data_IF_095186307376
#
_entry.id   IF_095186307376
#
_cell.length_a   1.000
_cell.length_b   1.000
_cell.length_c   1.000
_cell.angle_alpha   90.00
_cell.angle_beta   90.00
_cell.angle_gamma   90.00
#
_symmetry.space_group_name_H-M   'P 1'
#
loop_
_entity.id
_entity.type
_entity.pdbx_description
1 polymer ?
#
# COMPACT_ATOMS: atom_id res chain seq x y z
N UNK A 1 8.98 -5.51 -2.17
CA UNK A 1 7.60 -6.47 -2.36
C UNK A 1 7.77 -7.91 -3.46
N UNK A 2 7.66 -9.09 -2.82
CA UNK A 2 7.85 -10.31 -3.63
C UNK A 2 7.20 -10.34 -4.97
N UNK A 3 6.39 -9.78 -5.33
CA UNK A 3 5.34 -9.82 -6.42
C UNK A 3 5.77 -8.71 -7.31
N UNK A 4 6.68 -8.77 -8.26
CA UNK A 4 6.70 -7.35 -8.83
C UNK A 4 6.21 -7.44 -9.71
N UNK A 5 4.75 -8.26 -10.21
CA UNK A 5 4.02 -8.58 -11.45
C UNK A 5 2.97 -7.60 -10.76
N UNK A 6 2.83 -7.58 -9.50
CA UNK A 6 1.24 -6.53 -9.23
C UNK A 6 1.95 -5.25 -8.54
N UNK A 7 3.19 -4.98 -8.63
CA UNK A 7 4.43 -3.98 -7.81
C UNK A 7 4.37 -2.93 -9.16
N UNK A 8 3.80 -1.40 -8.67
CA UNK A 8 4.33 -0.20 -9.18
C UNK A 8 5.72 -0.34 -8.96
N UNK A 9 6.25 0.38 -10.29
CA UNK A 9 7.76 0.88 -10.37
C UNK A 9 8.19 1.89 -8.92
N UNK A 10 7.51 2.51 -8.11
CA UNK A 10 7.82 3.06 -7.17
C UNK A 10 7.96 2.18 -6.20
N UNK A 11 6.75 1.69 -6.15
CA UNK A 11 7.08 0.29 -4.95
C UNK A 11 8.12 -0.45 -4.76
N UNK A 12 8.80 -1.10 -6.19
CA UNK A 12 9.92 -1.62 -6.51
C UNK A 12 11.35 -1.02 -6.38
N UNK A 13 11.08 0.25 -6.58
CA UNK A 13 12.56 0.77 -6.39
C UNK A 13 13.14 1.11 -4.75
N UNK A 14 11.54 1.95 -4.12
CA UNK A 14 11.73 1.69 -2.47
C UNK A 14 12.23 0.42 -2.24
N UNK A 15 11.36 -1.06 -2.25
CA UNK A 15 11.67 -2.36 -1.47
C UNK A 15 13.03 -2.45 -2.07
N UNK A 16 13.67 -2.40 -3.24
CA UNK A 16 15.21 -2.96 -3.70
C UNK A 16 16.05 -2.43 -2.26
N UNK A 17 16.61 -3.48 -1.65
CA UNK A 17 17.80 -2.89 -0.87
C UNK A 17 18.98 -2.90 -1.26
N UNK A 18 19.58 -1.52 -0.69
CA UNK A 18 20.75 -0.63 -1.77
C UNK A 18 20.37 0.02 -2.69
N UNK A 19 18.78 0.36 -2.73
CA UNK A 19 18.99 0.84 -4.47
C UNK A 19 19.39 2.34 -3.90
N UNK A 20 19.83 2.93 -4.51
CA UNK A 20 20.51 4.63 -4.62
C UNK A 20 19.48 5.33 -5.03
N UNK A 21 18.53 5.03 -6.05
CA UNK A 21 17.69 5.22 -6.44
C UNK A 21 16.11 5.60 -5.57
N UNK A 22 16.02 4.79 -4.79
CA UNK A 22 15.31 4.53 -3.83
C UNK A 22 15.74 5.82 -2.52
N UNK A 23 16.71 5.14 -2.09
CA UNK A 23 17.40 6.17 -1.18
C UNK A 23 17.31 7.73 -1.67
N UNK A 24 17.87 8.20 -2.58
CA UNK A 24 18.01 9.24 -3.72
C UNK A 24 16.40 9.80 -3.43
N UNK A 25 15.27 9.10 -3.95
CA UNK A 25 13.77 9.42 -4.19
C UNK A 25 13.36 10.06 -2.55
N UNK A 26 13.82 9.55 -1.55
CA UNK A 26 13.32 9.60 -0.30
C UNK A 26 14.09 10.31 0.75
N UNK A 27 15.20 10.24 0.52
CA UNK A 27 16.74 11.42 0.77
C UNK A 27 16.40 12.33 0.60
N UNK A 28 16.45 12.58 -0.89
CA UNK A 28 17.19 13.92 -1.70
C UNK A 28 16.06 14.49 -2.31
N UNK A 29 14.69 13.55 -2.92
CA UNK A 29 13.82 14.74 -2.83
C UNK A 29 12.32 13.91 -2.77
N UNK A 30 12.23 14.41 -0.50
CA UNK A 30 11.07 13.98 -0.01
C UNK A 30 9.84 14.36 -0.59
N UNK A 31 10.04 15.86 -0.78
CA UNK A 31 8.61 16.46 -1.55
C UNK A 31 8.01 15.36 -2.42
N UNK A 32 8.93 15.15 -3.72
CA UNK A 32 8.57 14.57 -4.77
C UNK A 32 7.97 13.29 -4.57
N UNK A 33 8.53 12.82 -3.39
CA UNK A 33 8.48 11.22 -3.24
C UNK A 33 6.91 11.20 -1.85
N UNK A 34 6.77 11.97 -1.13
CA UNK A 34 5.24 12.34 -0.74
C UNK A 34 4.14 12.62 -1.86
N UNK A 35 4.36 13.73 -2.68
CA UNK A 35 3.19 14.26 -3.00
C UNK A 35 3.25 12.81 -3.86
N UNK A 36 3.94 11.81 -3.94
CA UNK A 36 3.65 10.54 -5.33
C UNK A 36 2.66 9.73 -4.13
N UNK A 37 3.38 9.19 -3.10
CA UNK A 37 1.98 8.70 -1.88
C UNK A 37 0.87 9.64 -1.82
N UNK A 38 1.06 10.59 -2.09
CA UNK A 38 -0.64 11.12 -1.70
C UNK A 38 -1.37 11.13 -2.90
N UNK A 39 -0.96 11.39 -4.68
CA UNK A 39 -1.57 11.04 -5.80
C UNK A 39 -1.68 9.70 -6.20
N UNK A 40 -0.85 8.69 -6.19
CA UNK A 40 -1.07 7.67 -6.32
C UNK A 40 -2.01 6.55 -5.05
N UNK A 41 -1.63 6.91 -3.36
CA UNK A 41 -2.48 6.24 -2.63
C UNK A 41 -4.05 6.36 -2.88
N UNK A 42 -4.38 7.86 -3.15
CA UNK A 42 -5.66 7.74 -3.29
C UNK A 42 -6.60 7.74 -4.66
N UNK A 43 -7.62 7.44 -4.46
CA UNK A 43 -8.63 7.37 -5.77
C UNK A 43 -8.64 8.78 -6.81
N UNK A 44 -8.53 8.53 -7.66
CA UNK A 44 -8.36 10.06 -8.61
C UNK A 44 -10.05 10.72 -8.68
N UNK A 45 -10.20 11.80 -8.17
CA UNK A 45 -11.85 12.04 -7.84
C UNK A 45 -11.96 11.83 -6.57
N UNK A 46 -11.20 11.54 -5.67
CA UNK A 46 -11.75 11.85 -4.30
C UNK A 46 -11.76 12.82 -3.94
N UNK A 47 -12.75 13.10 -2.46
CA UNK A 47 -12.92 14.43 -1.59
C UNK A 47 -11.95 14.79 -0.57
N UNK A 48 -11.07 13.91 -0.89
CA UNK A 48 -9.89 14.32 0.47
C UNK A 48 -9.68 15.77 0.90
N UNK A 49 -9.74 16.01 2.19
CA UNK A 49 -9.17 17.71 2.45
C UNK A 49 -7.78 17.54 1.95
N UNK A 50 -7.93 19.42 1.71
CA UNK A 50 -6.54 19.27 0.91
C UNK A 50 -5.30 19.79 2.39
N UNK A 51 -6.06 19.52 3.69
CA UNK A 51 -5.29 19.68 5.04
C UNK A 51 -4.22 18.36 4.93
N UNK A 52 -4.80 17.14 4.71
CA UNK A 52 -4.76 15.85 4.75
C UNK A 52 -3.32 15.76 3.61
N UNK A 53 -3.40 16.30 2.47
CA UNK A 53 -2.11 16.49 1.49
C UNK A 53 -1.19 17.02 2.28
N UNK A 54 -1.51 18.14 3.36
CA UNK A 54 -0.41 19.27 3.67
C UNK A 54 0.20 18.08 4.76
N UNK A 55 -0.28 17.37 5.85
CA UNK A 55 0.26 16.59 6.43
C UNK A 55 0.78 15.28 5.87
N UNK A 56 1.01 14.77 4.33
CA UNK A 56 1.25 13.85 3.87
C UNK A 56 2.53 14.83 3.99
N UNK A 57 2.72 16.04 3.20
CA UNK A 57 3.74 16.62 2.61
C UNK A 57 5.23 16.48 4.10
N UNK A 58 4.13 17.06 5.10
CA UNK A 58 5.02 17.52 6.22
C UNK A 58 5.69 16.66 6.65
N UNK A 59 4.86 15.20 6.97
CA UNK A 59 5.34 13.52 7.15
C UNK A 59 6.45 13.10 6.23
N UNK A 60 6.67 13.99 5.18
CA UNK A 60 7.03 13.01 4.40
C UNK A 60 8.47 13.79 4.10
N UNK A 61 8.82 14.91 4.68
CA UNK A 61 9.89 15.86 4.91
C UNK A 61 10.42 15.46 6.39
N UNK A 62 9.70 14.56 7.58
CA UNK A 62 10.31 14.44 8.42
C UNK A 62 11.79 13.31 8.32
N UNK A 63 12.58 13.64 9.17
CA UNK A 63 13.99 12.83 9.08
C UNK A 63 13.43 11.13 9.18
N UNK A 64 12.93 11.07 10.40
CA UNK A 64 12.90 9.90 11.18
C UNK A 64 11.49 9.07 10.38
N UNK A 65 10.84 9.79 9.78
CA UNK A 65 9.77 8.99 8.67
C UNK A 65 10.37 8.82 7.58
N UNK A 66 11.07 9.38 6.91
CA UNK A 66 11.50 9.23 5.93
C UNK A 66 12.94 7.41 6.30
N UNK A 67 13.53 7.87 7.15
CA UNK A 67 14.33 6.33 7.82
C UNK A 67 13.09 5.11 8.15
N UNK A 68 12.30 5.37 8.37
CA UNK A 68 10.58 4.35 8.76
C UNK A 68 10.45 3.61 7.92
N UNK A 69 10.09 4.97 6.66
CA UNK A 69 9.48 4.23 5.62
C UNK A 69 10.91 3.23 4.81
N UNK A 70 11.65 3.67 4.57
CA UNK A 70 12.71 3.25 4.01
C UNK A 70 13.08 1.58 4.77
N UNK A 71 13.18 1.81 6.09
CA UNK A 71 13.37 0.97 6.90
C UNK A 71 12.12 -0.69 6.28
N UNK A 72 10.58 0.19 6.88
CA UNK A 72 10.10 -0.78 6.32
C UNK A 72 10.08 -1.68 5.07
N UNK A 73 10.04 -0.71 4.03
CA UNK A 73 10.10 -0.93 2.28
C UNK A 73 11.25 -2.17 2.08
N UNK A 74 12.16 -1.70 2.98
CA UNK A 74 13.66 -2.84 2.78
C UNK A 74 13.48 -4.23 3.33
N UNK A 75 12.74 -4.28 4.72
CA UNK A 75 12.65 -5.42 5.23
C UNK A 75 10.96 -6.15 5.06
N UNK A 76 9.96 -5.65 4.54
CA UNK A 76 8.99 -5.96 4.59
C UNK A 76 8.64 -7.53 3.85
N UNK A 77 9.95 -8.29 3.32
CA UNK A 77 9.85 -9.62 2.46
C UNK A 77 9.77 -10.51 3.24
N UNK A 78 10.52 -10.48 4.39
CA UNK A 78 10.96 -11.47 5.62
C UNK A 78 9.69 -12.02 5.85
N UNK A 79 8.54 -11.44 6.22
CA UNK A 79 7.33 -11.51 7.16
C UNK A 79 6.39 -12.38 5.79
N UNK A 80 6.56 -11.91 4.26
CA UNK A 80 5.88 -11.93 3.44
C UNK A 80 6.33 -13.79 3.14
N UNK A 81 7.28 -13.90 2.74
CA UNK A 81 8.12 -15.00 2.99
C UNK A 81 7.51 -16.22 3.68
N UNK A 82 7.42 -15.86 4.99
CA UNK A 82 7.04 -16.86 6.00
C UNK A 82 5.45 -16.87 5.88
N UNK A 83 4.50 -16.03 5.38
CA UNK A 83 3.03 -15.94 5.24
C UNK A 83 2.39 -16.90 3.97
N UNK A 84 2.63 -16.63 2.91
CA UNK A 84 2.78 -17.01 1.56
C UNK A 84 2.34 -17.93 1.50
N UNK A 85 3.47 -19.11 1.82
CA UNK A 85 3.88 -20.69 1.79
C UNK A 85 2.75 -21.41 2.85
N UNK A 86 1.77 -20.57 4.40
CA UNK A 86 1.04 -20.84 5.07
C UNK A 86 -0.16 -20.24 5.11
N UNK A 87 -1.00 -19.40 4.27
CA UNK A 87 -1.53 -18.78 4.31
C UNK A 87 -2.66 -19.72 4.48
N UNK A 88 -2.70 -20.68 3.92
CA UNK A 88 -4.18 -21.89 3.65
C UNK A 88 -3.68 -22.57 5.70
N UNK A 89 -3.19 -22.86 5.95
CA UNK A 89 -3.31 -22.68 7.87
C UNK A 89 -3.73 -21.89 7.97
N UNK A 90 -4.27 -20.65 8.07
CA UNK A 90 -5.39 -19.96 8.51
C UNK A 90 -6.57 -20.23 8.54
N UNK A 91 -7.02 -20.54 10.19
CA UNK A 91 -8.50 -20.84 10.18
C UNK A 91 -9.81 -20.24 10.59
N UNK A 92 -9.09 -18.65 10.77
CA UNK A 92 -9.17 -17.47 11.23
C UNK A 92 -10.33 -16.84 10.04
N UNK A 93 -11.62 -16.95 10.16
CA UNK A 93 -12.13 -15.83 8.94
C UNK A 93 -11.50 -14.45 8.61
N UNK A 94 -11.50 -14.54 7.42
CA UNK A 94 -10.79 -13.08 6.51
C UNK A 94 -11.36 -12.17 5.95
N UNK A 95 -11.50 -11.14 6.34
CA UNK A 95 -11.61 -10.23 5.08
C UNK A 95 -10.95 -9.70 4.66
N UNK A 96 -10.82 -9.72 3.02
CA UNK A 96 -10.04 -8.59 2.18
C UNK A 96 -10.80 -7.65 1.80
N UNK A 97 -9.83 -6.60 2.11
CA UNK A 97 -10.36 -5.43 1.74
C UNK A 97 -9.37 -4.65 0.78
N UNK A 98 -9.67 -4.52 -0.48
CA UNK A 98 -8.65 -3.94 -1.66
C UNK A 98 -9.42 -2.30 -2.51
N UNK A 99 -8.86 -1.58 -2.90
CA UNK A 99 -9.60 -0.50 -3.88
C UNK A 99 -9.09 -0.74 -4.79
N UNK A 100 -9.90 -0.56 -6.09
CA UNK A 100 -10.07 -1.30 -7.17
C UNK A 100 -9.82 -0.44 -8.18
N UNK A 101 -8.87 0.60 -7.48
CA UNK A 101 -7.87 2.09 -8.25
C UNK A 101 -6.59 2.08 -7.42
N UNK A 102 -5.96 1.22 -6.46
CA UNK A 102 -5.21 0.84 -6.24
C UNK A 102 -3.99 1.23 -7.42
N UNK A 103 -2.84 2.58 -7.09
CA UNK A 103 -1.69 2.54 -8.10
C UNK A 103 -0.62 1.86 -7.41
N UNK A 104 -0.52 1.54 -6.44
CA UNK A 104 0.81 0.73 -5.48
C UNK A 104 0.81 -0.84 -6.27
N UNK A 105 -0.45 -1.35 -5.99
CA UNK A 105 -0.77 -2.92 -5.29
C UNK A 105 -1.58 -3.07 -6.51
N UNK A 106 -1.59 -3.70 -7.60
CA UNK A 106 -2.53 -4.37 -8.60
C UNK A 106 -3.86 -5.36 -7.97
N UNK A 107 -4.89 -4.98 -8.21
CA UNK A 107 -5.93 -5.15 -7.16
C UNK A 107 -6.10 -6.93 -7.43
N UNK A 108 -5.56 -7.24 -8.53
CA UNK A 108 -5.31 -8.71 -8.91
C UNK A 108 -4.89 -9.39 -7.80
N UNK A 109 -3.85 -8.68 -6.94
CA UNK A 109 -3.28 -9.71 -5.76
C UNK A 109 -4.25 -9.97 -4.56
N UNK A 110 -5.61 -9.44 -4.57
CA UNK A 110 -6.68 -9.20 -3.45
C UNK A 110 -7.20 -10.36 -3.60
N UNK A 111 -7.76 -10.55 -5.24
CA UNK A 111 -8.25 -12.05 -5.66
C UNK A 111 -7.63 -12.89 -5.82
N UNK A 112 -5.89 -13.31 -5.75
CA UNK A 112 -5.12 -14.38 -5.73
C UNK A 112 -4.92 -14.33 -3.84
N UNK A 113 -4.84 -13.17 -2.97
CA UNK A 113 -4.89 -13.89 -1.76
C UNK A 113 -6.27 -14.23 -1.45
N UNK A 114 -7.73 -13.94 -1.48
CA UNK A 114 -8.89 -14.23 -1.47
C UNK A 114 -8.91 -16.12 -2.03
N UNK A 115 -8.38 -16.12 -2.70
CA UNK A 115 -8.24 -17.57 -3.58
C UNK A 115 -7.33 -18.51 -2.90
N UNK A 116 -6.50 -18.16 -2.21
CA UNK A 116 -5.65 -18.82 -0.97
C UNK A 116 -5.43 -18.96 0.45
N UNK A 117 -6.91 -18.22 0.56
CA UNK A 117 -7.36 -18.27 2.11
C UNK A 117 -8.30 -19.12 2.40
N UNK A 118 -8.51 -20.40 3.04
CA UNK A 118 -9.67 -20.94 3.36
C UNK A 118 -10.82 -20.56 3.60
N UNK A 119 -11.22 -19.73 4.18
CA UNK A 119 -12.31 -18.62 4.42
C UNK A 119 -12.31 -17.43 4.64
N UNK A 120 -12.12 -16.62 3.06
CA UNK A 120 -11.94 -15.49 3.04
C UNK A 120 -13.25 -14.76 2.45
N UNK A 121 -13.63 -13.74 2.63
CA UNK A 121 -14.46 -12.79 1.52
C UNK A 121 -13.81 -11.85 1.09
N UNK A 122 -14.39 -11.25 0.05
CA UNK A 122 -13.25 -10.33 -0.52
C UNK A 122 -14.22 -9.29 -1.05
N UNK A 123 -13.65 -7.96 -0.70
CA UNK A 123 -14.55 -6.91 -0.83
C UNK A 123 -13.90 -6.09 -1.69
N UNK A 124 -13.91 -5.84 -3.18
CA UNK A 124 -13.24 -5.02 -3.91
C UNK A 124 -13.94 -3.51 -4.18
N UNK A 125 -13.40 -2.17 -3.37
CA UNK A 125 -14.40 -1.32 -3.10
C UNK A 125 -14.03 -0.11 -4.59
N UNK A 126 -15.15 0.10 -5.17
CA UNK A 126 -15.64 0.94 -6.38
C UNK A 126 -14.45 2.37 -6.23
N UNK A 127 -14.25 3.32 -6.80
CA UNK A 127 -13.37 4.69 -6.55
C UNK A 127 -12.95 4.68 -5.26
N UNK A 128 -11.63 3.62 -5.22
CA UNK A 128 -10.92 3.87 -4.03
C UNK A 128 -9.54 3.32 -4.18
N UNK A 129 -8.92 4.08 -3.97
CA UNK A 129 -7.49 4.02 -3.92
C UNK A 129 -6.43 2.81 -3.12
N UNK A 130 -5.06 3.31 -2.19
CA UNK A 130 -4.42 2.79 -1.81
C UNK A 130 -5.19 2.53 -0.40
N UNK A 131 -5.26 4.01 -0.43
CA UNK A 131 -6.04 4.22 1.20
C UNK A 131 -7.28 3.80 1.25
N UNK A 132 -7.75 3.11 1.17
CA UNK A 132 -9.34 2.76 1.18
C UNK A 132 -9.87 2.92 2.32
N UNK A 133 -9.38 2.71 3.61
CA UNK A 133 -10.18 3.54 4.70
C UNK A 133 -10.24 5.09 5.06
N UNK A 134 -9.42 6.04 3.77
CA UNK A 134 -9.45 7.09 3.67
C UNK A 134 -10.46 7.11 2.45
N UNK A 135 -10.89 6.64 1.31
CA UNK A 135 -11.45 7.28 0.40
C UNK A 135 -13.00 6.71 0.42
N UNK A 136 -13.01 5.46 1.08
CA UNK A 136 -14.59 5.21 1.42
C UNK A 136 -14.66 4.38 2.99
N UNK A 137 -14.58 5.43 3.59
CA UNK A 137 -14.64 5.28 5.59
C UNK A 137 -16.01 4.59 5.78
N UNK A 138 -16.99 5.22 5.09
CA UNK A 138 -17.95 4.41 5.59
C UNK A 138 -18.76 3.35 5.15
N UNK A 139 -17.90 3.61 3.45
CA UNK A 139 -18.45 1.48 2.95
C UNK A 139 -17.46 0.79 3.69
N UNK A 140 -16.42 1.16 4.11
CA UNK A 140 -15.39 0.30 5.05
C UNK A 140 -16.08 -0.83 5.66
N UNK A 141 -16.67 0.62 6.86
CA UNK A 141 -17.04 0.19 8.41
C UNK A 141 -18.57 -0.94 8.14
N UNK A 142 -18.84 -0.61 7.05
CA UNK A 142 -20.60 -1.10 6.54
C UNK A 142 -20.37 -2.81 5.96
N UNK A 143 -18.75 -2.96 5.58
CA UNK A 143 -18.66 -4.65 5.58
C UNK A 143 -18.86 -5.66 6.22
N UNK A 144 -20.12 -6.52 5.71
CA UNK A 144 -20.51 -7.44 6.47
C UNK A 144 -20.34 -8.58 6.24
#
# INVERSE_FOLDING_TARGET
FPRPQYSSWELKSFAKKGSVRGKALVRWFPRISAQIAYLKGFYRGHSIPAEIRREFLADGLKKYNQDAFLSYFQNFHKRQEYFEPRAHELKTPVLVVWGKNDRFIDVKLAYEIAERLPDAKLHVMDKAGHYVHMDKPQELVNIT
#
